data_IF_756460073669
#
_entry.id   IF_756460073669
#
_cell.length_a   1.000
_cell.length_b   1.000
_cell.length_c   1.000
_cell.angle_alpha   90.00
_cell.angle_beta   90.00
_cell.angle_gamma   90.00
#
_symmetry.space_group_name_H-M   'P 1'
#
loop_
_entity.id
_entity.type
_entity.pdbx_description
1 polymer ?
#
# COMPACT_ATOMS: atom_id res chain seq x y z
N UNK A 1 17.12 2.87 6.59
CA UNK A 1 17.42 3.00 5.05
C UNK A 1 18.03 1.86 4.84
N UNK A 2 18.45 0.68 5.28
CA UNK A 2 19.17 -0.04 5.00
C UNK A 2 18.64 -1.30 4.14
N UNK A 3 17.32 -1.14 4.44
CA UNK A 3 16.04 -2.67 3.98
C UNK A 3 16.28 -1.59 2.10
N UNK A 4 15.99 -0.23 1.64
CA UNK A 4 15.87 0.20 0.60
C UNK A 4 16.88 0.06 -0.24
N UNK A 5 18.30 0.68 0.45
CA UNK A 5 19.89 0.14 -0.56
C UNK A 5 20.03 -1.19 -0.75
N UNK A 6 19.39 -2.11 0.31
CA UNK A 6 19.59 -3.94 -0.22
C UNK A 6 18.32 -4.16 -0.96
N UNK A 7 17.57 -3.55 -1.31
CA UNK A 7 16.29 -4.08 -2.22
C UNK A 7 16.77 -3.68 -3.71
N UNK A 8 17.58 -2.58 -3.78
CA UNK A 8 17.93 -1.94 -5.53
C UNK A 8 19.13 -3.10 -5.45
N UNK A 9 20.18 -3.13 -4.52
CA UNK A 9 21.40 -4.06 -4.90
C UNK A 9 20.86 -5.45 -5.27
N UNK A 10 19.58 -6.22 -5.09
CA UNK A 10 18.85 -7.63 -5.12
C UNK A 10 18.36 -7.13 -6.71
N UNK A 11 17.52 -6.58 -6.76
CA UNK A 11 17.14 -5.72 -7.86
C UNK A 11 18.24 -5.33 -9.00
N UNK A 12 19.59 -5.52 -8.79
CA UNK A 12 20.28 -4.81 -9.84
C UNK A 12 21.33 -6.57 -10.21
N UNK A 13 21.02 -7.80 -9.83
CA UNK A 13 22.23 -8.35 -9.52
C UNK A 13 21.66 -9.34 -10.99
N UNK A 14 20.52 -9.29 -11.79
CA UNK A 14 19.96 -9.71 -13.09
C UNK A 14 20.65 -9.23 -14.63
N UNK A 15 20.30 -7.17 -14.37
CA UNK A 15 20.48 -6.14 -15.13
C UNK A 15 21.19 -5.13 -14.16
N UNK A 16 22.18 -4.82 -14.74
CA UNK A 16 22.81 -3.77 -14.31
C UNK A 16 22.79 -2.53 -14.79
N UNK A 17 21.54 -2.37 -15.74
CA UNK A 17 21.82 -1.23 -16.46
C UNK A 17 20.59 -0.31 -15.48
N UNK A 18 21.14 0.89 -15.43
CA UNK A 18 20.20 1.95 -14.73
C UNK A 18 19.32 2.16 -15.59
N UNK A 19 19.46 2.09 -16.75
CA UNK A 19 17.88 2.69 -17.66
C UNK A 19 17.20 1.18 -17.19
N UNK A 20 16.64 0.33 -17.04
CA UNK A 20 15.94 -0.54 -16.67
C UNK A 20 15.73 -1.43 -15.49
N UNK A 21 16.59 -0.46 -14.60
CA UNK A 21 16.33 -0.83 -13.13
C UNK A 21 15.36 -1.03 -12.83
N UNK A 22 14.74 -2.32 -11.68
CA UNK A 22 13.85 -2.54 -11.53
C UNK A 22 13.65 -1.56 -9.98
N UNK A 23 12.95 -0.47 -10.26
CA UNK A 23 12.60 0.89 -8.93
C UNK A 23 11.42 0.50 -7.79
N UNK A 24 10.55 -0.59 -7.98
CA UNK A 24 9.64 -0.72 -6.62
C UNK A 24 9.99 -1.79 -6.69
N UNK A 25 9.79 -2.46 -5.27
CA UNK A 25 10.15 -3.52 -4.93
C UNK A 25 9.91 -4.20 -3.48
N UNK A 26 9.62 -5.35 -3.23
CA UNK A 26 8.90 -5.79 -1.55
C UNK A 26 9.43 -4.77 -0.70
N UNK A 27 11.30 -4.77 -0.69
CA UNK A 27 12.10 -4.22 0.68
C UNK A 27 11.64 -3.04 0.71
N UNK A 28 11.58 -1.95 -0.34
CA UNK A 28 11.44 -0.74 -0.92
C UNK A 28 9.87 0.00 0.09
N UNK A 29 9.13 -1.31 -0.67
CA UNK A 29 7.64 -1.20 -0.04
C UNK A 29 7.48 -1.54 1.64
N UNK A 30 8.33 -2.13 2.23
CA UNK A 30 8.20 -2.49 3.36
C UNK A 30 9.10 -1.21 4.24
N UNK A 31 10.32 -0.77 3.77
CA UNK A 31 10.96 0.30 4.12
C UNK A 31 10.08 1.58 4.15
N UNK A 32 9.38 1.50 3.37
CA UNK A 32 8.34 2.70 3.17
C UNK A 32 7.48 2.96 4.32
N UNK A 33 6.58 1.77 4.27
CA UNK A 33 5.60 1.59 4.79
C UNK A 33 5.90 1.70 6.50
N UNK A 34 7.63 0.94 7.04
CA UNK A 34 7.64 0.74 7.99
C UNK A 34 8.02 2.36 8.51
N UNK A 35 8.87 3.37 8.06
CA UNK A 35 9.13 4.60 7.78
C UNK A 35 8.33 5.56 8.25
N UNK A 36 6.95 5.61 7.79
CA UNK A 36 5.50 6.46 7.87
C UNK A 36 5.33 6.25 8.42
N UNK A 37 4.82 4.64 9.06
CA UNK A 37 4.50 4.39 10.13
C UNK A 37 5.20 4.59 11.40
N UNK A 38 6.12 4.48 11.48
CA UNK A 38 7.34 5.06 12.27
C UNK A 38 7.31 6.73 12.75
N UNK A 39 7.46 7.32 11.78
CA UNK A 39 7.30 8.73 12.22
C UNK A 39 5.78 9.11 12.56
N UNK A 40 4.84 8.86 12.34
CA UNK A 40 3.36 8.60 12.90
C UNK A 40 3.42 8.44 14.17
N UNK A 41 4.29 7.01 14.39
CA UNK A 41 3.95 6.73 16.08
C UNK A 41 4.84 7.57 17.41
N UNK A 42 6.30 8.15 16.47
CA UNK A 42 6.51 9.35 17.09
C UNK A 42 5.94 10.77 17.54
N UNK A 43 5.16 11.12 16.48
CA UNK A 43 4.18 12.26 16.48
C UNK A 43 3.25 11.63 17.68
N UNK A 44 2.84 10.54 17.68
CA UNK A 44 1.85 9.74 18.20
C UNK A 44 2.20 10.17 20.52
N UNK A 45 3.48 9.17 20.15
CA UNK A 45 3.72 9.20 21.59
C UNK A 45 4.27 10.41 22.27
N UNK A 46 5.04 11.65 21.20
CA UNK A 46 5.16 12.93 22.00
C UNK A 46 3.62 13.50 22.44
N UNK A 47 2.35 13.82 21.40
CA UNK A 47 1.14 14.08 21.94
C UNK A 47 0.35 13.40 22.85
N UNK A 48 0.85 11.92 23.45
CA UNK A 48 0.78 11.56 24.90
C UNK A 48 0.95 11.91 26.01
N UNK A 49 2.28 11.84 25.75
CA UNK A 49 3.32 12.38 26.52
C UNK A 49 3.20 13.72 27.00
N UNK A 50 2.90 14.80 26.20
CA UNK A 50 2.54 16.13 26.45
C UNK A 50 1.34 16.12 27.41
N UNK A 51 0.52 15.43 26.97
CA UNK A 51 -0.88 15.65 28.19
C UNK A 51 -0.67 15.01 29.01
N UNK A 52 -1.52 15.82 30.21
CA UNK A 52 -1.71 15.52 31.59
C UNK A 52 -3.16 15.07 31.92
N UNK A 53 -3.76 14.28 30.70
CA UNK A 53 -5.04 13.88 30.49
C UNK A 53 -5.47 12.46 30.53
N UNK A 54 -6.00 12.04 31.62
CA UNK A 54 -6.43 10.45 32.04
C UNK A 54 -6.34 9.60 31.38
N UNK A 55 -5.75 8.19 31.72
CA UNK A 55 -5.94 6.92 31.07
C UNK A 55 -6.90 6.36 29.73
N UNK A 56 -8.01 6.96 30.05
CA UNK A 56 -9.72 6.93 29.58
C UNK A 56 -9.32 7.35 28.26
N UNK A 57 -9.04 8.42 27.91
CA UNK A 57 -9.13 9.20 26.65
C UNK A 57 -8.15 8.34 25.51
N UNK A 58 -7.68 7.48 25.68
CA UNK A 58 -6.22 6.62 24.87
C UNK A 58 -6.71 6.85 23.39
N UNK A 59 -7.95 6.08 23.25
CA UNK A 59 -8.27 5.85 22.07
C UNK A 59 -8.52 7.24 21.20
N UNK A 60 -8.57 8.80 21.79
CA UNK A 60 -8.50 9.95 21.20
C UNK A 60 -7.28 9.84 20.77
N UNK A 61 -6.16 9.72 21.57
CA UNK A 61 -4.80 10.11 21.35
C UNK A 61 -4.03 9.41 20.12
N UNK A 62 -4.42 8.32 19.77
CA UNK A 62 -4.24 7.92 18.71
C UNK A 62 -4.72 8.15 17.26
N UNK A 63 -5.30 9.24 17.44
CA UNK A 63 -5.94 9.74 15.82
C UNK A 63 -5.05 9.74 15.40
N UNK A 64 -3.85 10.44 14.95
CA UNK A 64 -2.81 10.34 13.87
C UNK A 64 -2.57 9.18 13.03
N UNK A 65 -2.48 7.50 13.75
CA UNK A 65 -2.29 6.82 13.37
C UNK A 65 -3.99 6.05 12.58
N UNK A 66 -4.81 6.25 13.01
CA UNK A 66 -5.92 6.19 12.26
C UNK A 66 -6.58 6.89 11.09
N UNK A 67 -5.82 8.49 11.41
CA UNK A 67 -5.94 9.54 10.07
C UNK A 67 -4.95 8.97 9.10
N UNK A 68 -4.18 8.36 9.37
CA UNK A 68 -3.08 8.01 8.45
C UNK A 68 -3.23 6.63 7.31
N UNK A 69 -4.24 5.68 8.60
CA UNK A 69 -5.28 4.64 7.94
C UNK A 69 -6.20 5.24 7.01
N UNK A 70 -6.82 5.97 7.30
CA UNK A 70 -8.24 6.61 6.77
C UNK A 70 -8.36 7.51 5.23
N UNK A 71 -7.18 8.00 5.61
CA UNK A 71 -6.16 8.90 4.25
C UNK A 71 -5.72 7.59 3.31
N UNK A 72 -4.93 6.75 3.79
CA UNK A 72 -4.52 6.03 2.35
C UNK A 72 -5.68 4.94 1.95
N UNK A 73 -6.40 4.60 2.60
CA UNK A 73 -7.27 4.03 2.45
C UNK A 73 -8.08 4.57 1.15
N UNK A 74 -8.98 6.18 1.74
CA UNK A 74 -9.20 6.90 1.02
C UNK A 74 -8.52 7.12 -0.29
N UNK A 75 -6.98 7.26 -0.30
CA UNK A 75 -6.50 7.23 -1.66
C UNK A 75 -6.70 6.31 -2.40
N UNK A 76 -6.07 4.77 -1.90
CA UNK A 76 -6.59 3.50 -2.74
C UNK A 76 -8.03 3.59 -3.12
N UNK A 77 -8.92 3.33 -2.07
CA UNK A 77 -10.39 3.62 -2.85
C UNK A 77 -10.84 4.80 -3.94
N UNK A 78 -10.05 5.96 -3.91
CA UNK A 78 -10.31 6.93 -4.85
C UNK A 78 -9.74 6.07 -6.49
N UNK A 79 -8.43 6.20 -6.13
CA UNK A 79 -7.47 5.74 -7.50
C UNK A 79 -8.00 4.07 -8.04
N UNK A 80 -8.94 3.35 -7.07
CA UNK A 80 -8.89 1.85 -7.55
C UNK A 80 -10.11 2.20 -8.43
N UNK A 81 -11.69 2.96 -7.53
CA UNK A 81 -13.02 3.02 -7.75
C UNK A 81 -13.20 3.90 -8.78
N UNK A 82 -12.66 5.47 -8.59
CA UNK A 82 -13.30 6.61 -8.65
C UNK A 82 -12.35 7.23 -9.89
N UNK A 83 -10.92 6.89 -10.20
CA UNK A 83 -10.26 7.23 -10.86
C UNK A 83 -10.71 7.25 -12.32
N UNK A 84 -10.66 7.75 -13.54
CA UNK A 84 -10.63 7.31 -14.95
C UNK A 84 -9.39 7.14 -15.60
N UNK A 85 -8.76 7.04 -15.89
CA UNK A 85 -7.29 6.96 -16.16
C UNK A 85 -7.03 6.64 -17.43
N UNK A 86 -7.84 6.14 -18.34
CA UNK A 86 -8.24 6.32 -19.71
C UNK A 86 -9.59 5.87 -20.70
N UNK A 87 -9.52 6.66 -21.67
CA UNK A 87 -10.98 6.76 -22.23
C UNK A 87 -11.57 5.25 -22.42
N UNK A 88 -10.15 4.55 -23.32
CA UNK A 88 -10.93 3.03 -23.37
C UNK A 88 -11.22 1.74 -22.25
N UNK A 89 -11.34 2.60 -21.24
CA UNK A 89 -11.32 1.42 -19.85
C UNK A 89 -12.10 1.67 -18.92
N UNK A 90 -13.37 1.20 -18.42
CA UNK A 90 -14.51 1.70 -17.70
C UNK A 90 -14.15 1.70 -16.00
N UNK A 91 -14.97 2.82 -15.56
CA UNK A 91 -14.39 3.55 -14.59
C UNK A 91 -14.62 2.24 -13.16
N UNK A 92 -13.55 1.65 -12.31
CA UNK A 92 -13.26 1.11 -11.66
C UNK A 92 -12.71 -0.76 -11.97
N UNK A 93 -12.51 -0.28 -13.39
CA UNK A 93 -11.68 -1.91 -13.97
C UNK A 93 -10.58 -2.54 -13.16
N UNK A 94 -11.12 -3.64 -12.53
CA UNK A 94 -10.50 -4.36 -11.89
C UNK A 94 -10.06 -5.98 -12.43
N UNK A 95 -10.27 -6.09 -13.77
CA UNK A 95 -10.18 -7.13 -14.17
C UNK A 95 -8.56 -7.38 -14.80
N UNK A 96 -8.58 -8.15 -15.35
CA UNK A 96 -6.63 -8.84 -15.84
C UNK A 96 -6.53 -7.96 -16.90
N UNK A 97 -6.96 -7.55 -17.89
CA UNK A 97 -6.93 -6.68 -19.45
C UNK A 97 -6.68 -7.71 -20.34
N UNK A 98 -6.11 -7.30 -21.45
CA UNK A 98 -5.15 -8.07 -22.75
C UNK A 98 -6.18 -8.89 -23.37
N UNK A 99 -5.10 -9.75 -23.46
CA UNK A 99 -6.11 -11.27 -23.98
C UNK A 99 -7.59 -11.18 -23.38
N UNK A 100 -7.52 -11.16 -22.32
CA UNK A 100 -9.04 -11.42 -21.51
C UNK A 100 -10.46 -11.30 -22.17
N UNK A 101 -11.72 -11.86 -21.94
CA UNK A 101 -12.66 -11.74 -22.84
C UNK A 101 -12.48 -11.08 -24.04
N UNK A 102 -11.77 -12.18 -24.59
CA UNK A 102 -11.78 -11.65 -26.58
C UNK A 102 -11.59 -10.43 -26.82
N UNK A 103 -10.44 -9.53 -25.69
CA UNK A 103 -9.92 -8.36 -26.19
C UNK A 103 -10.65 -7.46 -25.98
N UNK A 104 -11.90 -7.54 -25.39
CA UNK A 104 -12.74 -6.58 -24.73
C UNK A 104 -11.96 -4.94 -24.45
N UNK A 105 -10.84 -6.05 -23.58
CA UNK A 105 -10.20 -4.82 -22.78
C UNK A 105 -9.01 -4.46 -22.71
N UNK A 106 -8.25 -4.39 -23.87
CA UNK A 106 -7.00 -4.70 -24.66
C UNK A 106 -5.83 -3.76 -23.36
N UNK A 107 -5.85 -2.53 -23.45
CA UNK A 107 -5.20 -1.30 -22.91
C UNK A 107 -5.60 -1.37 -21.07
N UNK A 108 -6.67 -1.71 -20.49
CA UNK A 108 -6.52 -1.82 -18.99
C UNK A 108 -5.70 -2.87 -18.57
N UNK A 109 -4.95 -3.72 -18.64
CA UNK A 109 -3.68 -4.37 -17.86
C UNK A 109 -3.62 -3.58 -16.66
N UNK A 110 -3.75 -4.17 -15.38
CA UNK A 110 -3.16 -3.39 -14.03
C UNK A 110 -4.39 -3.00 -14.05
N UNK A 111 -5.22 -2.35 -14.42
CA UNK A 111 -5.95 -1.18 -13.93
C UNK A 111 -5.52 0.46 -13.70
N UNK A 112 -6.05 1.23 -12.75
CA UNK A 112 -5.52 2.10 -12.09
C UNK A 112 -4.43 2.21 -11.49
N UNK A 113 -3.69 1.08 -11.32
CA UNK A 113 -2.46 0.50 -10.70
C UNK A 113 -1.08 0.57 -11.68
N UNK A 114 -1.44 0.35 -12.45
CA UNK A 114 -0.46 0.13 -14.14
C UNK A 114 -0.41 1.82 -14.22
N UNK A 115 -1.55 2.52 -14.51
CA UNK A 115 -1.24 3.82 -15.34
C UNK A 115 -0.19 5.12 -13.67
N UNK A 116 -0.75 4.50 -12.61
CA UNK A 116 0.04 5.16 -11.23
C UNK A 116 1.55 4.73 -11.42
N UNK A 117 1.92 3.32 -11.90
CA UNK A 117 3.33 2.91 -11.61
C UNK A 117 4.14 3.57 -13.05
N UNK A 118 3.23 3.96 -14.10
CA UNK A 118 3.80 3.88 -14.84
C UNK A 118 4.02 5.81 -15.04
N UNK A 119 3.57 6.58 -14.45
CA UNK A 119 3.68 7.85 -14.29
C UNK A 119 4.83 8.02 -13.55
N UNK A 120 4.88 7.20 -12.25
CA UNK A 120 6.17 7.44 -11.08
C UNK A 120 7.29 6.70 -11.47
N UNK A 121 7.09 5.76 -11.91
CA UNK A 121 8.52 4.94 -11.72
C UNK A 121 8.46 4.53 -13.55
N UNK A 122 7.78 5.20 -14.39
CA UNK A 122 8.42 4.96 -15.92
C UNK A 122 7.86 3.22 -16.53
N UNK A 123 7.88 3.34 -17.62
CA UNK A 123 7.91 2.12 -18.33
C UNK A 123 9.17 1.10 -17.92
N UNK A 124 10.44 1.44 -18.10
CA UNK A 124 11.97 1.14 -18.47
C UNK A 124 11.96 0.30 -16.95
N UNK A 125 11.21 0.89 -15.51
CA UNK A 125 11.65 0.85 -14.31
C UNK A 125 10.47 -0.42 -13.62
N UNK A 126 9.27 -0.88 -14.53
CA UNK A 126 8.29 -1.80 -13.52
C UNK A 126 9.05 -3.40 -14.34
N UNK A 127 8.40 -4.22 -13.43
CA UNK A 127 8.86 -5.80 -13.52
C UNK A 127 8.09 -6.17 -14.99
N UNK A 128 8.97 -7.03 -15.66
CA UNK A 128 8.47 -7.01 -16.63
C UNK A 128 7.94 -8.88 -17.31
N UNK A 129 8.97 -9.42 -16.21
CA UNK A 129 8.67 -11.07 -16.31
C UNK A 129 8.16 -11.79 -15.05
N UNK A 130 6.55 -11.49 -15.27
CA UNK A 130 5.45 -12.37 -14.78
C UNK A 130 4.81 -13.06 -15.40
N UNK A 131 4.06 -13.85 -14.88
CA UNK A 131 3.55 -15.12 -15.99
C UNK A 131 2.22 -14.49 -16.12
N UNK A 132 1.61 -13.52 -15.42
CA UNK A 132 0.24 -12.70 -16.03
C UNK A 132 0.66 -11.83 -17.32
N UNK A 133 2.33 -11.42 -17.68
CA UNK A 133 2.54 -10.97 -18.86
C UNK A 133 2.60 -11.77 -19.88
N UNK A 134 2.86 -12.86 -19.87
CA UNK A 134 2.81 -14.07 -20.62
C UNK A 134 1.42 -14.48 -20.75
N UNK A 135 0.78 -14.67 -19.95
CA UNK A 135 -0.80 -15.05 -20.22
C UNK A 135 -1.90 -13.94 -21.06
N UNK A 136 -1.64 -12.40 -20.62
CA UNK A 136 -2.31 -11.60 -20.97
C UNK A 136 -1.76 -10.74 -22.17
N UNK A 137 -0.52 -10.97 -22.53
CA UNK A 137 0.05 -10.53 -23.34
C UNK A 137 0.24 -9.18 -23.35
N UNK A 138 0.96 -8.75 -22.18
CA UNK A 138 1.52 -7.27 -21.62
C UNK A 138 2.72 -6.75 -22.92
N UNK A 139 3.57 -7.68 -22.98
CA UNK A 139 4.55 -7.06 -24.06
C UNK A 139 3.90 -6.58 -25.76
N UNK A 140 3.10 -7.22 -26.04
CA UNK A 140 2.30 -6.88 -27.20
C UNK A 140 1.34 -5.39 -27.00
N UNK A 141 0.93 -5.25 -25.82
CA UNK A 141 0.11 -3.88 -25.53
C UNK A 141 1.16 -2.57 -24.60
N UNK A 142 2.42 -3.25 -24.35
CA UNK A 142 3.86 -2.26 -24.22
C UNK A 142 2.72 -1.67 -22.84
N UNK A 143 2.27 -2.49 -22.10
CA UNK A 143 1.66 -2.05 -20.30
C UNK A 143 2.25 -2.73 -18.99
N UNK A 144 3.48 -2.31 -18.64
CA UNK A 144 4.09 -2.76 -17.79
C UNK A 144 3.13 -2.79 -16.17
N UNK A 145 2.67 -3.49 -15.28
CA UNK A 145 2.45 -3.27 -13.96
C UNK A 145 3.40 -3.95 -13.31
N UNK A 146 3.89 -3.53 -12.08
CA UNK A 146 4.22 -3.52 -11.09
C UNK A 146 3.67 -4.72 -9.88
N UNK A 147 3.70 -5.16 -9.37
CA UNK A 147 2.96 -5.48 -8.50
C UNK A 147 3.45 -5.15 -7.34
N UNK A 148 4.46 -4.56 -7.02
CA UNK A 148 4.95 -3.73 -5.80
C UNK A 148 4.83 -2.04 -5.71
N UNK A 149 4.14 -1.70 -6.89
CA UNK A 149 3.57 -0.13 -7.03
C UNK A 149 3.06 0.74 -5.72
N UNK A 150 2.99 1.67 -6.47
CA UNK A 150 3.22 2.79 -5.31
C UNK A 150 1.52 2.71 -4.93
N UNK A 151 0.42 2.32 -5.54
CA UNK A 151 -0.58 1.97 -4.82
C UNK A 151 -0.90 1.04 -3.80
N UNK A 152 -0.09 -0.43 -4.11
CA UNK A 152 0.22 -1.11 -3.40
C UNK A 152 0.86 -0.93 -2.07
N UNK A 153 1.78 0.48 -1.84
CA UNK A 153 2.21 0.57 -0.77
C UNK A 153 1.47 1.09 0.31
N UNK A 154 -0.16 1.94 -0.72
CA UNK A 154 -1.14 2.32 0.65
C UNK A 154 -1.71 0.98 1.40
N UNK A 155 -2.25 0.27 0.83
CA UNK A 155 -2.79 -0.95 1.38
C UNK A 155 -1.65 -1.69 2.45
N UNK A 156 0.01 -1.14 2.58
CA UNK A 156 1.14 -2.00 3.45
C UNK A 156 0.92 -1.09 4.06
N UNK A 157 0.80 0.10 4.37
CA UNK A 157 0.96 1.31 5.34
C UNK A 157 -0.67 0.97 5.91
N UNK A 158 -1.52 0.72 5.87
CA UNK A 158 -2.79 0.29 6.17
C UNK A 158 -2.54 -0.35 7.26
N UNK A 159 -1.66 -1.66 7.18
CA UNK A 159 -1.27 -3.00 7.44
C UNK A 159 -0.68 -2.88 8.75
N UNK A 160 0.14 -2.24 8.34
CA UNK A 160 1.92 -1.83 9.14
C UNK A 160 0.67 -1.21 10.36
N UNK A 161 -0.41 -0.29 9.82
CA UNK A 161 -1.11 0.65 11.05
C UNK A 161 -1.75 -0.55 11.88
N UNK A 162 -2.05 -1.59 11.41
CA UNK A 162 -3.19 -2.35 12.31
C UNK A 162 -2.44 -3.69 12.87
N UNK A 163 -1.21 -3.35 11.63
CA UNK A 163 0.03 -4.54 13.02
C UNK A 163 0.05 -3.84 14.57
N UNK A 164 0.63 -2.73 14.40
CA UNK A 164 0.75 -1.53 15.36
C UNK A 164 0.20 -1.65 16.27
N UNK A 165 -1.17 -0.98 16.37
CA UNK A 165 -2.33 -1.24 16.95
C UNK A 165 -2.54 -2.79 17.74
N UNK A 166 -2.05 -3.62 16.74
CA UNK A 166 -2.46 -5.25 17.49
C UNK A 166 -1.56 -5.42 18.70
N UNK A 167 0.05 -4.77 18.14
CA UNK A 167 0.80 -5.26 18.99
C UNK A 167 1.17 -4.54 20.05
N UNK A 168 0.82 -3.16 20.08
CA UNK A 168 0.73 -2.12 21.12
C UNK A 168 -0.31 -2.81 22.13
N UNK A 169 -1.77 -3.35 21.93
CA UNK A 169 -2.59 -4.02 22.25
C UNK A 169 -1.69 -5.01 23.53
N UNK A 170 -1.27 -6.05 22.40
CA UNK A 170 -0.95 -7.19 23.33
C UNK A 170 0.24 -7.16 24.31
N UNK A 171 1.18 -6.18 23.81
CA UNK A 171 2.11 -5.96 25.21
C UNK A 171 1.68 -5.41 26.15
N UNK A 172 0.51 -4.37 26.29
CA UNK A 172 0.34 -3.35 27.44
C UNK A 172 -0.88 -3.75 28.14
N UNK A 173 -1.44 -4.92 27.78
CA UNK A 173 -2.81 -5.53 28.19
C UNK A 173 -2.09 -7.11 28.98
N UNK A 174 -2.22 -7.35 30.05
CA UNK A 174 -2.21 -8.38 30.47
C UNK A 174 -3.54 -9.25 30.36
N UNK A 175 -5.01 -9.13 30.39
CA UNK A 175 -5.53 -9.79 30.79
C UNK A 175 -6.20 -9.99 29.10
N UNK A 176 -6.68 -11.09 28.74
CA UNK A 176 -7.16 -11.36 27.61
C UNK A 176 -8.69 -10.97 26.94
N UNK A 177 -9.17 -10.60 28.49
CA UNK A 177 -10.40 -9.97 28.40
C UNK A 177 -10.28 -8.99 27.86
N UNK A 178 -9.17 -8.02 27.96
CA UNK A 178 -8.87 -6.94 28.03
C UNK A 178 -8.85 -6.41 26.56
N UNK A 179 -7.16 -7.79 26.26
CA UNK A 179 -7.45 -7.23 24.65
C UNK A 179 -8.42 -7.54 23.97
N UNK A 180 -9.33 -8.73 23.75
CA UNK A 180 -10.13 -8.58 22.73
C UNK A 180 -11.56 -7.40 23.44
N UNK A 181 -11.70 -6.94 24.34
CA UNK A 181 -12.62 -5.53 23.97
C UNK A 181 -12.09 -4.18 23.57
N UNK A 182 -10.40 -4.33 23.08
CA UNK A 182 -9.72 -3.30 22.89
C UNK A 182 -9.70 -3.45 21.56
N UNK A 183 -9.44 -4.87 20.69
CA UNK A 183 -9.44 -5.20 19.39
C UNK A 183 -10.65 -4.83 18.78
N UNK A 184 -11.59 -5.86 19.24
CA UNK A 184 -13.78 -5.03 18.50
C UNK A 184 -13.19 -3.41 18.91
N UNK A 185 -13.37 -2.73 19.74
CA UNK A 185 -13.09 -1.53 19.69
C UNK A 185 -12.60 -1.15 18.43
N UNK A 186 -11.20 -1.21 18.16
CA UNK A 186 -10.33 -0.75 16.95
C UNK A 186 -11.31 -1.04 15.78
N UNK A 187 -11.48 -2.54 15.90
CA UNK A 187 -12.22 -2.75 14.52
C UNK A 187 -13.58 -1.80 14.17
N UNK A 188 -14.56 -1.65 15.14
CA UNK A 188 -15.62 -0.55 15.08
C UNK A 188 -15.07 0.56 14.83
N UNK A 189 -14.05 0.94 15.58
CA UNK A 189 -14.02 2.39 15.09
C UNK A 189 -13.06 2.79 13.44
N UNK A 190 -12.54 1.50 12.96
CA UNK A 190 -12.04 1.51 11.64
C UNK A 190 -13.56 1.42 10.72
N UNK A 191 -14.10 0.55 11.36
CA UNK A 191 -15.24 0.40 10.24
C UNK A 191 -16.44 0.98 10.48
N UNK A 192 -16.53 1.63 11.23
CA UNK A 192 -17.60 2.83 11.73
C UNK A 192 -17.69 4.00 10.66
N UNK A 193 -16.72 4.35 10.34
CA UNK A 193 -16.47 5.61 8.81
C UNK A 193 -16.28 5.01 7.84
N UNK A 194 -16.71 3.94 7.22
CA UNK A 194 -16.94 3.61 5.83
C UNK A 194 -19.01 3.71 5.66
#
# INVERSE_FOLDING_TARGET
MNLFVLGIIINSIGSADIKTIRIPGVLQRFALSYGIVALTQLVTVNLITSSLMPRCLNCFKLWPQYALASIMLFIYLYFTLFWQFDQNCPIGYMGPGGLYDNISYPFCIGGAAHKIDEIIFTKNHCYRNNFGGVLYDQGLFNLWHDPEGLLGTTTSIILTVVGLQVGHTILHNVQPWARFRRLINIVVILGSKI
#
